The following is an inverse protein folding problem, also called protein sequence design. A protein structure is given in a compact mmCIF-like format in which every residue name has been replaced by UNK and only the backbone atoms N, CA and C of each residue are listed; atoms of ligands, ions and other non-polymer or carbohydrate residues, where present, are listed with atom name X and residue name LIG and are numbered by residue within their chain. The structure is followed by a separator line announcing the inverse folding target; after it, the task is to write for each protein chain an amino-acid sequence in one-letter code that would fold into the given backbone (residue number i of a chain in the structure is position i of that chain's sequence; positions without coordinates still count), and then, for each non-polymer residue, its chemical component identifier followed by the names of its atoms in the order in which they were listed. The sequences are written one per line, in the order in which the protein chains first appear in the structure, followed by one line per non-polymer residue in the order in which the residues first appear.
data_IF_594131581817
#
_entry.id   IF_594131581817
#
_cell.length_a   1.000
_cell.length_b   1.000
_cell.length_c   1.000
_cell.angle_alpha   90.00
_cell.angle_beta   90.00
_cell.angle_gamma   90.00
#
_symmetry.space_group_name_H-M   'P 1'
#
loop_
_entity.id
_entity.type
_entity.pdbx_description
1 polymer ?
#
# COMPACT_ATOMS: atom_id res chain seq x y z
N UNK A 1 3.68 -24.87 -34.71
CA UNK A 1 3.69 -23.51 -33.86
C UNK A 1 2.59 -22.81 -33.31
N UNK A 2 1.66 -22.22 -34.44
CA UNK A 2 0.56 -21.31 -34.15
C UNK A 2 -0.32 -21.60 -32.98
N UNK A 3 -0.65 -22.95 -32.78
CA UNK A 3 -1.69 -23.18 -31.21
C UNK A 3 -0.66 -23.28 -29.89
N UNK A 4 0.34 -23.19 -29.56
CA UNK A 4 1.10 -22.11 -28.30
C UNK A 4 0.96 -21.02 -28.57
N UNK A 5 1.03 -20.07 -29.42
CA UNK A 5 0.78 -18.56 -28.89
C UNK A 5 -0.52 -18.28 -29.10
N UNK A 6 -1.67 -18.90 -29.19
CA UNK A 6 -3.04 -18.70 -29.18
C UNK A 6 -3.40 -19.07 -27.85
N UNK A 7 -2.75 -20.31 -27.48
CA UNK A 7 -3.27 -20.41 -25.91
C UNK A 7 -2.10 -19.53 -24.69
N UNK A 8 -1.37 -19.48 -25.27
CA UNK A 8 -0.66 -17.72 -24.55
C UNK A 8 -1.42 -16.71 -24.48
N UNK A 9 -1.77 -16.10 -25.47
CA UNK A 9 -2.76 -15.29 -25.47
C UNK A 9 -3.97 -15.10 -24.42
N UNK A 10 -4.59 -16.55 -24.89
CA UNK A 10 -5.75 -16.91 -24.36
C UNK A 10 -5.41 -16.66 -22.68
N UNK A 11 -3.92 -17.46 -22.12
CA UNK A 11 -4.04 -17.13 -20.51
C UNK A 11 -3.93 -15.95 -20.57
N UNK A 12 -2.88 -14.96 -21.29
CA UNK A 12 -2.92 -13.57 -20.92
C UNK A 12 -3.95 -12.97 -20.71
N UNK A 13 -5.14 -13.54 -21.52
CA UNK A 13 -6.53 -12.20 -21.15
C UNK A 13 -7.39 -13.30 -19.68
N UNK A 14 -7.05 -14.12 -19.56
CA UNK A 14 -7.55 -14.45 -18.62
C UNK A 14 -6.71 -14.18 -17.42
N UNK A 15 -5.26 -14.01 -17.41
CA UNK A 15 -5.15 -13.46 -16.39
C UNK A 15 -5.35 -11.75 -15.80
N UNK A 16 -5.24 -11.03 -17.45
CA UNK A 16 -5.71 -10.00 -16.89
C UNK A 16 -7.21 -9.34 -16.52
N UNK A 17 -7.88 -10.46 -16.98
CA UNK A 17 -9.41 -10.14 -15.99
C UNK A 17 -9.46 -10.90 -15.01
N UNK A 18 -8.73 -11.74 -14.39
CA UNK A 18 -8.27 -12.12 -13.08
C UNK A 18 -7.85 -10.51 -12.24
N UNK A 19 -6.80 -10.08 -12.71
CA UNK A 19 -6.27 -8.90 -12.28
C UNK A 19 -7.47 -7.76 -11.91
N UNK A 20 -8.37 -7.61 -13.00
CA UNK A 20 -9.18 -6.19 -12.52
C UNK A 20 -10.42 -6.89 -11.90
N UNK A 21 -10.65 -8.58 -12.02
CA UNK A 21 -11.62 -8.72 -10.95
C UNK A 21 -11.35 -8.46 -9.77
N UNK A 22 -10.33 -8.95 -9.27
CA UNK A 22 -9.20 -8.71 -7.97
C UNK A 22 -9.23 -7.23 -7.40
N UNK A 23 -9.10 -6.48 -8.26
CA UNK A 23 -8.89 -4.81 -7.98
C UNK A 23 -9.85 -4.39 -7.60
N UNK A 24 -11.60 -4.61 -8.64
CA UNK A 24 -12.37 -4.28 -8.08
C UNK A 24 -13.47 -4.83 -7.05
N UNK A 25 -12.71 -6.24 -6.51
CA UNK A 25 -13.43 -6.39 -5.25
C UNK A 25 -12.51 -5.81 -4.09
N UNK A 26 -11.13 -4.95 -4.28
CA UNK A 26 -10.59 -4.95 -3.56
C UNK A 26 -11.29 -2.84 -3.40
N UNK A 27 -11.99 -2.47 -4.05
CA UNK A 27 -12.34 -1.21 -4.20
C UNK A 27 -13.82 -1.54 -3.57
N UNK A 28 -14.51 -2.33 -3.93
CA UNK A 28 -15.88 -2.46 -3.94
C UNK A 28 -15.80 -2.80 -2.12
N UNK A 29 -15.05 -3.24 -1.67
CA UNK A 29 -14.97 -3.74 -0.05
C UNK A 29 -14.31 -2.44 1.23
N UNK A 30 -13.95 -1.45 0.35
CA UNK A 30 -12.89 -0.40 0.91
C UNK A 30 -12.33 -0.57 1.49
N UNK A 31 -11.32 -1.42 1.20
CA UNK A 31 -9.68 -1.86 1.70
C UNK A 31 -8.92 -1.35 2.36
N UNK A 32 -8.54 -0.24 1.57
CA UNK A 32 -7.96 0.79 1.64
C UNK A 32 -7.83 1.95 2.82
N UNK A 33 -8.86 1.55 3.49
CA UNK A 33 -8.90 2.57 4.81
C UNK A 33 -9.09 1.91 5.63
N UNK A 34 -9.35 0.07 6.00
CA UNK A 34 -8.64 -0.47 6.39
C UNK A 34 -7.10 -0.67 6.44
N UNK A 35 -6.65 -1.29 5.19
CA UNK A 35 -5.00 -1.51 5.34
C UNK A 35 -4.41 0.09 6.02
N UNK A 36 -4.60 1.30 5.84
CA UNK A 36 -4.41 2.29 6.45
C UNK A 36 -4.17 2.78 7.26
N UNK A 37 -5.32 2.05 8.29
CA UNK A 37 -5.78 1.88 9.60
C UNK A 37 -4.24 0.72 10.39
N UNK A 38 -4.40 -0.14 9.65
CA UNK A 38 -3.29 -1.54 10.14
C UNK A 38 -1.69 -0.55 9.54
N UNK A 39 -1.50 0.16 8.90
CA UNK A 39 -0.47 0.81 8.44
C UNK A 39 0.21 1.36 9.66
N UNK A 40 -1.19 2.42 10.34
CA UNK A 40 -0.66 3.20 11.75
C UNK A 40 -0.41 2.50 12.40
N UNK A 41 -1.07 1.26 12.88
CA UNK A 41 -0.55 0.22 13.98
C UNK A 41 0.88 -0.12 13.87
N UNK A 42 1.50 -0.53 12.48
CA UNK A 42 2.37 -1.42 12.38
C UNK A 42 3.27 -0.17 12.73
N UNK A 43 2.88 1.56 11.82
CA UNK A 43 4.19 2.22 12.47
C UNK A 43 4.28 2.72 13.67
N UNK A 44 3.33 2.51 14.33
CA UNK A 44 3.89 2.96 15.55
C UNK A 44 4.26 1.52 16.70
N UNK A 45 3.62 0.14 16.41
CA UNK A 45 3.63 -0.39 17.55
C UNK A 45 4.62 -1.68 16.69
N UNK A 46 5.29 -1.79 15.78
CA UNK A 46 5.18 -2.34 14.81
C UNK A 46 4.84 -4.00 14.19
N UNK A 47 3.58 -3.84 14.51
CA UNK A 47 2.64 -5.29 15.11
C UNK A 47 0.98 -4.14 14.86
N UNK A 48 0.57 -5.66 13.68
CA UNK A 48 -0.93 -5.26 13.48
C UNK A 48 -1.56 -6.71 12.89
N UNK A 49 -2.69 -7.07 13.21
CA UNK A 49 -3.67 -8.46 13.18
C UNK A 49 -4.52 -7.73 11.88
N UNK A 50 -4.42 -8.08 10.68
CA UNK A 50 -5.49 -8.23 9.97
C UNK A 50 -6.63 -9.55 9.68
N UNK A 51 -7.84 -9.28 9.77
CA UNK A 51 -8.71 -10.13 9.72
C UNK A 51 -9.67 -10.17 8.20
N UNK A 52 -9.78 -11.16 7.15
CA UNK A 52 -9.71 -10.64 5.95
C UNK A 52 -11.31 -11.59 5.84
N UNK A 53 -12.35 -11.07 6.33
CA UNK A 53 -13.55 -11.30 6.12
C UNK A 53 -14.05 -11.24 4.74
N UNK A 54 -15.37 -12.13 4.76
CA UNK A 54 -16.29 -11.83 3.62
C UNK A 54 -17.08 -10.55 3.28
N UNK A 55 -17.41 -9.77 4.22
CA UNK A 55 -17.85 -8.86 4.28
C UNK A 55 -16.67 -7.71 4.03
N UNK A 56 -15.21 -7.99 4.60
CA UNK A 56 -14.45 -6.63 4.68
C UNK A 56 -13.06 -7.09 5.12
N UNK A 57 -12.46 -5.86 5.46
CA UNK A 57 -11.60 -6.46 6.60
C UNK A 57 -11.26 -5.83 7.90
N UNK A 58 -11.30 -6.29 8.88
CA UNK A 58 -10.78 -6.11 10.26
C UNK A 58 -9.39 -5.98 10.76
N UNK A 59 -9.17 -4.84 11.11
CA UNK A 59 -7.88 -4.84 12.03
C UNK A 59 -8.07 -4.47 13.45
N UNK A 60 -6.98 -5.12 14.12
CA UNK A 60 -6.90 -5.83 15.24
C UNK A 60 -5.78 -5.20 16.05
N UNK A 61 -5.47 -4.06 17.05
CA UNK A 61 -4.43 -3.64 17.89
C UNK A 61 -3.97 -4.62 18.38
N UNK A 62 -2.50 -4.22 19.04
CA UNK A 62 -1.66 -5.17 19.73
C UNK A 62 -2.21 -5.86 21.04
N UNK A 63 -3.12 -4.95 21.43
CA UNK A 63 -3.20 -5.32 23.09
C UNK A 63 -4.67 -5.94 23.11
N UNK A 64 -5.31 -6.57 21.36
CA UNK A 64 -6.69 -7.32 21.50
C UNK A 64 -6.22 -8.66 21.00
N UNK A 65 -4.88 -9.30 20.59
CA UNK A 65 -4.12 -10.24 19.84
C UNK A 65 -2.91 -10.64 20.82
N UNK A 66 -2.74 -11.80 20.92
CA UNK A 66 -1.42 -12.60 20.86
C UNK A 66 -0.94 -13.75 19.88
N UNK A 67 0.33 -13.45 19.19
CA UNK A 67 0.44 -14.28 18.48
C UNK A 67 1.99 -14.80 18.98
N UNK A 68 2.06 -16.44 19.24
CA UNK A 68 2.99 -17.42 18.73
C UNK A 68 3.59 -17.88 17.47
N UNK A 69 5.01 -17.64 17.29
CA UNK A 69 5.76 -18.15 16.22
C UNK A 69 6.51 -18.60 16.50
N UNK A 70 7.28 -19.90 15.75
CA UNK A 70 8.24 -20.86 15.65
C UNK A 70 9.68 -19.52 14.98
N UNK A 71 11.16 -20.17 15.32
CA UNK A 71 11.57 -19.69 15.24
C UNK A 71 12.30 -19.28 13.49
N UNK A 72 11.64 -19.86 12.67
CA UNK A 72 11.41 -19.67 11.23
C UNK A 72 10.78 -18.63 10.80
N UNK A 73 9.82 -17.97 12.02
CA UNK A 73 9.14 -16.79 11.66
C UNK A 73 7.05 -17.33 11.30
N UNK A 74 7.08 -19.16 11.12
CA UNK A 74 5.95 -19.17 10.82
C UNK A 74 4.71 -18.89 12.18
N UNK A 75 3.72 -18.62 11.73
CA UNK A 75 2.64 -19.12 12.35
C UNK A 75 2.24 -20.06 13.49
N UNK A 76 2.68 -20.03 14.78
CA UNK A 76 1.69 -21.39 15.13
C UNK A 76 0.58 -21.33 16.06
N UNK A 77 0.15 -19.84 16.92
CA UNK A 77 -0.67 -19.82 17.15
C UNK A 77 -1.73 -18.21 17.13
N UNK A 78 -2.77 -18.05 17.16
CA UNK A 78 -3.32 -16.59 17.17
C UNK A 78 -4.06 -16.56 18.34
N UNK A 79 -4.53 -15.72 19.09
CA UNK A 79 -5.65 -15.34 19.68
C UNK A 79 -5.98 -14.13 20.26
N UNK A 80 -7.51 -14.01 19.27
CA UNK A 80 -8.08 -12.48 19.35
C UNK A 80 -8.97 -12.34 20.69
N UNK A 81 -8.65 -11.13 20.89
CA UNK A 81 -9.66 -11.16 22.38
C UNK A 81 -11.02 -9.88 21.73
N UNK A 82 -12.05 -10.42 21.70
CA UNK A 82 -13.26 -9.20 21.51
C UNK A 82 -14.05 -9.30 22.69
N UNK A 83 -14.31 -7.66 22.86
CA UNK A 83 -15.51 -7.49 24.00
C UNK A 83 -16.96 -7.28 23.09
N UNK A 84 -17.61 -8.35 22.98
CA UNK A 84 -19.09 -8.07 22.21
C UNK A 84 -19.96 -7.93 22.95
N UNK A 85 -21.21 -7.38 22.54
CA UNK A 85 -22.51 -7.40 23.18
C UNK A 85 -22.64 -8.37 23.12
N UNK A 86 -23.80 -9.16 24.37
CA UNK A 86 -24.57 -10.24 24.55
C UNK A 86 -25.26 -10.94 23.03
N UNK A 87 -26.07 -9.89 22.40
CA UNK A 87 -27.13 -10.14 21.39
C UNK A 87 -25.64 -10.19 19.88
N UNK A 88 -24.38 -10.26 20.38
CA UNK A 88 -23.60 -10.11 19.07
C UNK A 88 -22.93 -11.43 18.94
N UNK A 89 -23.26 -12.30 19.83
CA UNK A 89 -22.35 -13.36 20.24
C UNK A 89 -23.26 -14.73 19.19
N UNK A 90 -22.47 -15.73 18.81
CA UNK A 90 -23.32 -17.06 18.35
C UNK A 90 -24.56 -17.63 18.75
N UNK A 91 -24.92 -18.02 18.11
CA UNK A 91 -26.56 -18.72 18.95
C UNK A 91 -26.07 -19.23 20.31
N UNK A 92 -25.30 -20.57 19.73
CA UNK A 92 -24.44 -21.64 20.70
C UNK A 92 -24.21 -20.79 22.04
N UNK A 93 -23.08 -19.82 21.93
CA UNK A 93 -23.53 -19.11 23.15
C UNK A 93 -24.49 -18.19 23.95
N UNK A 94 -25.52 -17.98 23.44
CA UNK A 94 -26.57 -17.05 24.17
C UNK A 94 -26.64 -18.15 25.23
N UNK A 95 -27.37 -19.32 25.39
CA UNK A 95 -27.42 -19.56 26.92
C UNK A 95 -26.50 -19.61 28.04
N UNK A 96 -24.80 -19.31 27.07
CA UNK A 96 -23.69 -19.77 28.38
C UNK A 96 -24.08 -17.89 29.20
N UNK A 97 -24.36 -17.02 27.93
CA UNK A 97 -24.57 -15.68 28.85
C UNK A 97 -25.48 -15.36 29.31
N UNK A 98 -26.95 -15.69 28.74
CA UNK A 98 -27.82 -15.39 29.71
C UNK A 98 -27.99 -16.02 31.06
N UNK A 99 -27.02 -17.11 31.43
CA UNK A 99 -26.79 -17.81 32.89
C UNK A 99 -26.21 -16.72 33.94
N UNK A 100 -25.28 -15.82 33.48
CA UNK A 100 -24.86 -14.56 33.79
C UNK A 100 -25.49 -13.50 33.95
N UNK A 101 -25.51 -13.34 35.40
CA UNK A 101 -26.12 -11.85 35.72
C UNK A 101 -26.29 -10.94 34.90
N UNK A 102 -27.71 -10.28 34.14
CA UNK A 102 -28.13 -9.18 33.68
C UNK A 102 -27.64 -8.16 33.78
N UNK A 103 -26.62 -7.85 34.43
CA UNK A 103 -25.82 -6.74 34.76
C UNK A 103 -24.70 -6.05 33.96
N UNK A 104 -24.15 -7.06 33.34
CA UNK A 104 -22.79 -6.84 32.30
C UNK A 104 -23.56 -6.43 30.79
N UNK A 105 -23.20 -5.92 30.58
CA UNK A 105 -23.88 -5.62 29.00
C UNK A 105 -22.37 -5.67 28.06
N UNK A 106 -21.86 -6.36 28.86
CA UNK A 106 -20.57 -6.78 27.84
C UNK A 106 -20.08 -8.39 27.75
N UNK A 107 -19.28 -8.99 26.48
CA UNK A 107 -18.69 -10.34 27.08
C UNK A 107 -17.29 -10.67 25.84
N UNK A 108 -16.30 -11.12 26.77
CA UNK A 108 -15.52 -11.53 26.43
C UNK A 108 -15.46 -12.97 25.35
N UNK A 109 -15.12 -12.38 24.39
CA UNK A 109 -14.87 -13.83 23.09
C UNK A 109 -13.92 -13.74 22.39
N UNK A 110 -13.35 -15.00 22.61
CA UNK A 110 -11.93 -15.48 21.66
C UNK A 110 -11.61 -16.43 20.86
N UNK A 111 -11.48 -15.85 19.89
CA UNK A 111 -10.84 -16.42 18.75
C UNK A 111 -9.17 -17.18 18.70
N UNK A 112 -9.65 -17.96 18.22
CA UNK A 112 -8.04 -19.51 19.30
C UNK A 112 -8.06 -19.57 17.45
N UNK A 113 -6.74 -19.83 16.63
CA UNK A 113 -6.41 -20.20 15.76
C UNK A 113 -4.88 -20.48 15.68
N UNK A 114 -4.54 -22.14 15.22
CA UNK A 114 -3.62 -22.72 15.58
C UNK A 114 -3.76 -23.43 14.59
N UNK A 115 -2.28 -23.99 14.65
CA UNK A 115 -1.25 -24.56 13.31
C UNK A 115 -2.04 -26.08 13.65
N UNK A 116 -2.17 -26.86 12.71
CA UNK A 116 -2.87 -28.53 13.06
C UNK A 116 -1.43 -29.36 12.30
N UNK A 117 -1.31 -29.18 11.20
CA UNK A 117 -0.16 -29.42 10.40
C UNK A 117 0.72 -28.68 9.76
N UNK A 118 1.90 -28.83 9.24
CA UNK A 118 2.77 -27.60 8.22
C UNK A 118 1.94 -26.74 7.33
N UNK A 119 0.48 -27.37 6.90
CA UNK A 119 0.32 -26.81 6.18
C UNK A 119 -1.67 -26.37 6.36
N UNK A 120 -1.89 -26.36 7.62
CA UNK A 120 -3.52 -26.93 8.32
C UNK A 120 -3.56 -25.62 9.42
N UNK A 121 -4.60 -24.96 9.02
CA UNK A 121 -4.30 -24.28 10.92
C UNK A 121 -6.13 -24.56 10.89
N UNK A 122 -6.42 -24.36 12.08
CA UNK A 122 -7.36 -24.46 12.85
C UNK A 122 -7.88 -23.10 13.70
N UNK A 123 -9.77 -22.96 13.01
CA UNK A 123 -10.18 -21.88 13.94
C UNK A 123 -11.23 -22.15 14.86
N UNK A 124 -11.46 -20.99 15.89
CA UNK A 124 -12.42 -21.58 16.91
C UNK A 124 -13.02 -20.86 17.59
N UNK A 125 -13.85 -20.38 18.02
CA UNK A 125 -14.36 -19.39 18.72
C UNK A 125 -14.77 -19.72 20.27
N UNK A 126 -14.14 -18.97 21.51
CA UNK A 126 -14.66 -19.76 23.21
C UNK A 126 -15.14 -18.65 23.89
N UNK A 127 -16.19 -18.72 24.31
CA UNK A 127 -17.03 -17.92 25.36
C UNK A 127 -17.33 -18.89 26.32
N UNK A 128 -17.15 -17.73 27.46
CA UNK A 128 -16.99 -18.40 28.75
C UNK A 128 -16.13 -19.87 29.31
N UNK A 129 -15.05 -19.67 28.41
CA UNK A 129 -14.53 -21.11 28.84
C UNK A 129 -15.16 -22.04 28.05
N UNK A 130 -15.86 -22.04 26.80
CA UNK A 130 -16.64 -23.10 26.27
C UNK A 130 -16.63 -22.46 24.82
N UNK A 131 -15.74 -23.87 24.31
CA UNK A 131 -15.42 -23.69 23.00
C UNK A 131 -16.58 -24.15 22.13
N UNK A 132 -17.02 -23.15 21.10
CA UNK A 132 -18.69 -23.36 20.17
C UNK A 132 -18.32 -23.87 19.00
N UNK A 133 -18.66 -25.09 18.58
CA UNK A 133 -18.03 -26.19 17.99
C UNK A 133 -18.98 -25.63 16.44
N UNK A 134 -19.47 -24.77 16.18
CA UNK A 134 -20.75 -23.96 14.94
C UNK A 134 -19.49 -23.15 14.67
N UNK A 135 -18.37 -22.77 15.49
CA UNK A 135 -17.63 -21.64 14.86
C UNK A 135 -16.30 -22.46 14.05
N UNK A 136 -15.80 -23.75 14.28
CA UNK A 136 -15.12 -24.39 14.29
C UNK A 136 -14.90 -24.68 12.73
N UNK A 137 -13.65 -24.06 12.02
CA UNK A 137 -13.48 -24.15 10.46
C UNK A 137 -11.73 -24.41 10.30
N UNK A 138 -11.54 -25.34 9.21
CA UNK A 138 -9.97 -25.39 8.74
C UNK A 138 -9.52 -24.26 7.71
N UNK A 139 -8.54 -23.78 7.56
CA UNK A 139 -8.30 -23.59 6.18
C UNK A 139 -6.70 -23.94 6.14
N UNK A 140 -6.13 -23.66 4.59
CA UNK A 140 -5.20 -24.17 4.43
C UNK A 140 -3.79 -22.63 4.78
N UNK A 141 -2.81 -22.63 4.72
CA UNK A 141 -1.56 -21.71 5.27
C UNK A 141 -1.64 -20.59 4.21
N UNK A 142 -2.11 -20.50 2.96
CA UNK A 142 -2.40 -19.77 1.61
C UNK A 142 -3.51 -19.21 2.00
N UNK A 143 -4.74 -19.52 2.62
CA UNK A 143 -6.13 -19.43 2.42
C UNK A 143 -6.67 -18.75 3.58
N UNK A 144 -5.16 -18.98 4.77
CA UNK A 144 -5.94 -17.98 6.19
C UNK A 144 -6.44 -16.54 6.26
N UNK A 145 -7.98 -16.47 7.18
CA UNK A 145 -8.37 -15.10 6.74
C UNK A 145 -7.69 -14.40 7.95
N UNK A 146 -6.85 -14.82 9.05
CA UNK A 146 -5.95 -13.72 9.70
C UNK A 146 -4.58 -13.32 9.49
N UNK A 147 -3.98 -12.27 9.11
CA UNK A 147 -2.81 -12.15 8.73
C UNK A 147 -1.99 -11.43 9.58
N UNK A 148 -1.11 -11.64 10.20
CA UNK A 148 -0.37 -11.49 11.77
C UNK A 148 0.74 -10.55 11.06
N UNK A 149 0.82 -8.58 10.82
CA UNK A 149 1.87 -8.41 10.14
C UNK A 149 3.06 -7.61 11.15
N UNK A 150 4.03 -7.75 10.58
CA UNK A 150 5.51 -7.22 11.21
C UNK A 150 5.50 -5.85 10.37
N UNK A 151 6.32 -5.10 11.21
CA UNK A 151 7.28 -3.83 10.27
C UNK A 151 8.31 -4.48 10.19
N UNK A 152 9.47 -4.58 11.50
CA UNK A 152 10.65 -4.53 11.61
C UNK A 152 10.91 -6.15 12.09
N UNK A 153 11.38 -7.48 11.49
CA UNK A 153 10.95 -8.27 11.49
C UNK A 153 12.38 -8.58 12.15
N UNK A 154 12.31 -9.59 13.58
CA UNK A 154 13.27 -9.74 14.35
C UNK A 154 13.23 -11.06 14.71
N UNK A 155 14.85 -11.42 14.03
CA UNK A 155 14.90 -13.19 14.17
C UNK A 155 14.58 -13.90 15.57
N UNK A 156 13.65 -15.21 15.59
CA UNK A 156 13.51 -15.47 16.91
C UNK A 156 12.42 -15.04 17.47
N UNK A 157 11.96 -13.63 17.53
CA UNK A 157 10.65 -13.04 18.16
C UNK A 157 9.30 -13.32 17.23
N UNK A 158 8.34 -12.99 18.22
CA UNK A 158 6.98 -13.28 17.32
C UNK A 158 6.39 -12.32 17.00
N UNK A 159 6.70 -11.08 17.51
CA UNK A 159 6.33 -9.90 16.91
C UNK A 159 7.91 -8.79 16.56
N UNK A 160 6.75 -7.72 15.71
CA UNK A 160 8.26 -6.70 15.12
C UNK A 160 7.96 -6.07 15.37
N UNK A 161 9.25 -4.93 15.51
CA UNK A 161 9.43 -3.53 16.20
C UNK A 161 8.94 -2.61 15.41
N UNK A 162 8.37 -1.60 15.73
CA UNK A 162 7.77 -0.21 15.17
C UNK A 162 8.90 1.00 15.12
N UNK A 163 8.88 1.72 14.49
CA UNK A 163 9.60 2.91 14.29
C UNK A 163 9.41 3.86 15.31
N UNK A 164 8.47 3.96 15.96
CA UNK A 164 8.49 4.77 16.88
C UNK A 164 9.09 4.12 18.12
N UNK A 165 9.10 2.69 18.11
CA UNK A 165 9.80 2.47 19.63
C UNK A 165 11.59 2.67 18.80
N UNK A 166 11.89 2.59 17.68
CA UNK A 166 13.05 3.08 17.63
C UNK A 166 13.59 4.25 17.73
N UNK A 167 12.85 5.38 18.06
CA UNK A 167 12.79 6.66 18.31
C UNK A 167 12.36 7.46 19.73
N UNK A 168 11.78 6.18 20.14
CA UNK A 168 11.05 6.83 21.29
C UNK A 168 12.06 7.50 21.97
N UNK A 169 13.21 7.45 22.53
CA UNK A 169 14.18 7.76 23.35
C UNK A 169 13.99 9.70 22.63
N UNK A 170 14.04 9.87 21.30
CA UNK A 170 14.04 11.30 20.41
C UNK A 170 13.01 11.89 20.70
N UNK A 171 11.68 10.97 20.76
CA UNK A 171 10.25 11.67 20.61
C UNK A 171 10.16 12.17 22.21
N UNK A 172 10.42 10.99 23.40
CA UNK A 172 10.21 11.47 24.62
C UNK A 172 11.39 12.99 24.92
N UNK A 173 12.61 13.09 24.59
CA UNK A 173 13.25 13.79 24.66
C UNK A 173 12.41 15.80 23.92
N UNK A 174 12.11 15.19 22.84
CA UNK A 174 11.23 16.32 22.31
C UNK A 174 10.25 16.59 23.08
N UNK A 175 9.23 16.32 23.25
CA UNK A 175 8.07 16.10 24.33
C UNK A 175 8.79 16.96 26.19
N UNK A 176 9.30 16.31 26.72
CA UNK A 176 10.26 16.70 27.74
C UNK A 176 10.59 18.21 27.50
N UNK A 177 11.72 18.69 26.13
CA UNK A 177 12.15 19.99 26.27
C UNK A 177 10.88 20.95 25.48
N UNK A 178 9.77 20.53 25.10
CA UNK A 178 8.60 21.34 24.40
C UNK A 178 8.01 21.38 25.55
N UNK A 179 7.34 20.78 26.68
CA UNK A 179 6.69 20.98 27.52
C UNK A 179 7.85 22.09 28.59
N UNK A 180 9.16 21.55 28.67
CA UNK A 180 9.80 22.76 29.62
C UNK A 180 9.91 23.72 29.17
N UNK A 181 9.86 24.45 27.76
CA UNK A 181 9.86 25.70 27.28
C UNK A 181 8.57 26.30 27.40
N UNK A 182 7.38 25.53 27.59
CA UNK A 182 5.99 26.32 27.74
C UNK A 182 5.75 26.47 28.98
N UNK A 183 6.28 25.68 29.74
CA UNK A 183 6.16 25.98 31.86
C UNK A 183 7.00 26.68 31.70
N UNK A 184 8.29 26.79 31.29
CA UNK A 184 9.15 28.11 31.49
C UNK A 184 8.83 29.12 30.85
N UNK A 185 8.44 29.76 29.85
CA UNK A 185 7.91 30.53 29.54
C UNK A 185 6.57 31.32 29.85
N UNK A 186 5.68 29.84 30.83
CA UNK A 186 4.57 30.55 31.38
C UNK A 186 5.11 30.99 32.73
N UNK A 187 6.06 30.81 33.12
CA UNK A 187 6.90 30.94 34.38
C UNK A 187 6.99 32.54 34.37
N UNK A 188 8.29 32.49 32.88
CA UNK A 188 8.64 33.80 32.75
C UNK A 188 7.64 35.05 32.41
N UNK A 189 6.67 34.89 31.89
CA UNK A 189 5.55 36.05 31.45
C UNK A 189 5.16 36.53 32.79
N UNK A 190 5.41 35.76 34.04
CA UNK A 190 4.46 36.24 35.39
C UNK A 190 5.72 37.20 36.04
N UNK A 191 5.33 38.36 35.83
CA UNK A 191 6.46 39.63 36.46
C UNK A 191 5.85 39.95 38.13
N UNK A 192 6.46 39.12 39.36
CA UNK A 192 5.97 39.53 40.19
C UNK A 192 6.75 41.19 41.03
N UNK A 193 6.20 42.65 41.42
CA UNK A 193 6.55 42.87 42.37
C UNK A 193 6.70 43.04 43.42
N UNK A 194 7.78 43.08 44.66
CA UNK A 194 8.33 43.03 45.73
C UNK A 194 8.26 44.51 46.01
N UNK A 195 7.33 44.89 46.92
CA UNK A 195 7.63 46.09 47.64
C UNK A 195 8.54 46.36 49.34
N UNK A 196 8.88 47.20 49.14
CA UNK A 196 9.39 46.94 50.58
C UNK A 196 8.68 47.85 51.70
N UNK A 197 8.32 46.69 52.64
CA UNK A 197 7.32 46.76 53.91
C UNK A 197 7.40 48.35 54.38
N UNK A 198 9.18 48.76 54.58
CA UNK A 198 9.05 49.42 55.10
C UNK A 198 9.81 50.82 54.61
N UNK A 199 9.46 50.75 53.38
CA UNK A 199 9.76 51.97 52.04
C UNK A 199 8.31 53.24 52.25
N UNK A 200 8.74 53.98 51.53
CA UNK A 200 7.99 55.31 51.57
C UNK A 200 7.05 55.12 50.26
N UNK A 201 7.46 53.90 49.30
CA UNK A 201 6.17 53.74 48.03
C UNK A 201 5.23 52.60 48.85
N UNK A 202 4.31 52.77 48.82
CA UNK A 202 2.95 51.95 49.22
C UNK A 202 2.18 50.86 48.23
N UNK A 203 2.00 49.59 48.22
CA UNK A 203 2.01 48.71 47.48
C UNK A 203 0.82 48.72 46.98
N UNK A 204 -0.77 49.58 47.76
CA UNK A 204 -1.65 49.36 47.46
C UNK A 204 -2.17 50.61 46.25
N UNK A 205 -1.31 51.55 46.44
CA UNK A 205 -0.98 52.50 45.39
C UNK A 205 -0.78 52.24 44.19
N UNK A 206 0.37 51.18 44.04
CA UNK A 206 0.98 51.12 42.92
C UNK A 206 -0.19 49.97 42.12
N UNK A 207 -0.37 49.09 42.92
CA UNK A 207 -1.09 48.08 42.40
C UNK A 207 -2.68 48.46 41.72
N UNK A 208 -2.79 49.95 41.89
CA UNK A 208 -4.07 50.30 41.60
C UNK A 208 -3.47 51.30 40.21
N UNK A 209 -2.66 51.48 40.01
CA UNK A 209 -2.32 52.89 39.22
C UNK A 209 -2.34 52.27 37.46
N UNK A 210 -2.94 53.28 37.05
CA UNK A 210 -3.28 52.96 35.49
C UNK A 210 -1.96 53.23 34.70
N UNK A 211 -1.60 51.91 33.45
CA UNK A 211 -0.38 52.46 32.76
C UNK A 211 0.20 53.86 32.24
N UNK A 212 1.43 54.46 32.82
CA UNK A 212 1.42 55.54 32.36
C UNK A 212 1.36 56.75 33.56
N UNK A 213 0.92 56.37 34.76
CA UNK A 213 0.45 56.92 36.19
C UNK A 213 1.76 57.81 36.60
N UNK A 214 1.63 58.88 37.21
CA UNK A 214 3.11 59.50 37.92
C UNK A 214 2.45 59.10 39.32
N UNK A 215 3.63 59.01 40.06
CA UNK A 215 3.03 58.93 41.72
C UNK A 215 4.34 58.93 42.36
N UNK A 216 4.28 59.27 43.51
CA UNK A 216 5.46 59.51 44.42
C UNK A 216 5.92 57.81 44.93
N UNK A 217 7.04 58.17 45.08
CA UNK A 217 8.05 57.00 45.81
C UNK A 217 8.83 56.45 45.37
N UNK A 218 9.99 55.73 45.95
CA UNK A 218 11.41 55.71 45.54
C UNK A 218 11.32 54.18 44.79
N UNK A 219 11.86 54.36 43.70
CA UNK A 219 12.53 53.30 42.59
C UNK A 219 12.86 52.34 43.57
N UNK A 220 14.20 52.51 44.29
CA UNK A 220 14.58 51.44 45.30
C UNK A 220 13.74 50.47 45.98
N UNK A 221 12.67 51.48 46.28
CA UNK A 221 11.62 50.33 47.40
C UNK A 221 11.03 49.39 46.00
N UNK A 222 11.13 49.26 45.41
CA UNK A 222 10.34 47.89 43.96
C UNK A 222 11.77 47.27 43.42
N UNK A 223 11.04 46.15 43.89
CA UNK A 223 12.16 44.79 42.97
C UNK A 223 11.22 44.51 42.43
N UNK A 224 11.76 43.98 41.03
CA UNK A 224 10.88 42.96 39.64
C UNK A 224 11.44 41.93 40.17
N UNK A 225 10.76 40.93 40.85
CA UNK A 225 11.27 39.12 40.44
C UNK A 225 10.51 38.38 38.91
N UNK A 226 11.86 38.72 38.25
CA UNK A 226 11.33 38.46 37.10
C UNK A 226 12.41 36.84 36.94
N UNK A 227 11.83 36.04 35.95
CA UNK A 227 12.84 34.24 36.44
C UNK A 227 14.08 35.62 34.63
N UNK A 228 14.73 35.50 34.95
CA UNK A 228 16.18 35.73 33.46
C UNK A 228 16.15 34.38 32.96
N UNK A 229 15.77 33.80 32.18
CA UNK A 229 16.40 32.19 31.77
C UNK A 229 16.24 32.37 29.96
N UNK A 230 16.69 33.52 29.48
CA UNK A 230 16.10 33.44 28.13
C UNK A 230 17.16 33.23 27.30
N UNK A 231 18.78 32.99 27.47
CA UNK A 231 19.56 31.85 27.35
C UNK A 231 19.50 30.45 27.62
N UNK A 232 18.89 30.34 28.36
CA UNK A 232 18.93 28.36 28.48
C UNK A 232 17.49 27.96 27.10
N UNK A 233 16.76 29.01 27.28
CA UNK A 233 15.60 28.83 26.68
C UNK A 233 16.07 28.79 24.73
N UNK A 234 17.03 29.55 24.47
CA UNK A 234 17.71 29.63 23.23
C UNK A 234 18.47 28.19 23.03
N UNK A 235 19.32 27.48 23.98
CA UNK A 235 20.00 26.24 23.88
C UNK A 235 18.54 25.19 23.78
N UNK A 236 17.63 25.58 24.64
CA UNK A 236 16.90 24.29 24.33
C UNK A 236 16.27 24.31 23.19
N UNK A 237 15.71 25.73 22.50
CA UNK A 237 14.82 26.06 21.12
C UNK A 237 15.68 24.96 20.34
N UNK A 238 17.10 25.41 20.48
CA UNK A 238 17.90 24.90 19.26
C UNK A 238 18.36 23.21 19.05
N UNK A 239 18.11 22.41 20.71
CA UNK A 239 18.41 21.45 20.78
C UNK A 239 16.54 20.62 20.24
N UNK A 240 15.47 21.25 20.13
CA UNK A 240 14.63 21.06 20.07
C UNK A 240 13.96 20.84 18.19
N UNK A 241 14.96 22.09 17.52
CA UNK A 241 15.04 22.24 16.57
C UNK A 241 16.08 20.72 15.52
N UNK A 242 16.99 20.72 16.16
CA UNK A 242 17.82 19.55 16.11
C UNK A 242 17.26 17.84 16.45
N UNK A 243 16.50 17.71 16.99
CA UNK A 243 15.62 16.65 16.97
C UNK A 243 14.85 16.61 16.26
N UNK A 244 14.18 17.26 16.15
CA UNK A 244 12.63 17.68 15.33
C UNK A 244 13.28 16.83 13.59
N UNK A 245 14.50 18.13 13.54
CA UNK A 245 15.22 17.51 11.95
C UNK A 245 15.74 16.47 11.45
N UNK A 246 15.94 15.52 13.35
CA UNK A 246 16.17 14.34 12.82
C UNK A 246 15.17 13.32 13.23
N UNK A 247 14.10 13.77 13.56
CA UNK A 247 12.98 12.81 13.60
C UNK A 247 12.43 12.63 12.14
N UNK A 248 12.11 13.91 11.27
CA UNK A 248 12.07 14.51 10.23
C UNK A 248 12.06 13.22 9.66
N UNK A 249 13.82 13.80 9.18
CA UNK A 249 14.50 12.46 8.46
C UNK A 249 14.15 10.99 8.74
N UNK A 250 13.95 10.66 9.75
CA UNK A 250 13.93 8.97 10.22
C UNK A 250 12.40 8.97 9.82
N UNK A 251 11.60 10.00 9.77
CA UNK A 251 9.92 9.30 9.67
C UNK A 251 9.69 9.95 8.81
N UNK A 252 10.60 10.37 7.23
CA UNK A 252 10.55 10.44 5.68
C UNK A 252 9.55 11.59 5.36
N UNK A 253 9.49 12.26 6.57
CA UNK A 253 8.49 13.55 5.96
C UNK A 253 9.49 14.15 4.79
N UNK A 254 9.70 14.02 3.96
CA UNK A 254 10.63 14.44 3.34
C UNK A 254 10.35 15.50 2.40
N UNK A 255 8.92 16.10 2.67
CA UNK A 255 8.56 17.44 2.27
C UNK A 255 9.11 18.66 2.57
N UNK A 256 9.46 18.33 3.79
CA UNK A 256 10.62 19.60 4.25
C UNK A 256 11.86 19.30 3.56
N UNK A 257 12.53 17.97 3.03
CA UNK A 257 13.51 18.10 1.86
C UNK A 257 13.69 18.71 0.72
N UNK A 258 12.37 18.53 -0.16
CA UNK A 258 11.89 19.52 -1.05
C UNK A 258 11.79 20.32 -1.32
N UNK A 259 12.80 21.62 -1.06
CA UNK A 259 13.42 23.03 -0.90
C UNK A 259 11.89 23.08 -1.82
N UNK A 260 11.04 24.46 -1.25
CA UNK A 260 9.93 25.20 -1.78
C UNK A 260 10.59 26.18 -2.64
N UNK A 261 11.67 25.75 -3.73
CA UNK A 261 12.22 26.43 -4.64
C UNK A 261 11.25 26.58 -6.06
N UNK A 262 10.87 27.49 -6.47
CA UNK A 262 9.93 27.31 -7.42
C UNK A 262 10.77 26.92 -8.78
N UNK A 263 11.99 26.24 -8.70
CA UNK A 263 12.48 25.37 -9.73
C UNK A 263 12.97 23.96 -9.39
N UNK A 264 11.85 23.37 -8.83
CA UNK A 264 12.57 22.14 -8.26
C UNK A 264 12.06 21.23 -9.82
N UNK A 265 13.28 20.25 -10.20
CA UNK A 265 13.54 19.52 -11.41
C UNK A 265 12.71 18.46 -11.21
N UNK A 266 11.97 17.46 -12.13
CA UNK A 266 11.73 16.33 -12.04
C UNK A 266 12.73 15.10 -11.83
N UNK A 267 14.38 15.70 -12.45
CA UNK A 267 15.05 14.47 -11.73
C UNK A 267 14.99 14.70 -9.96
N UNK A 268 15.13 15.84 -9.31
CA UNK A 268 15.34 16.27 -7.89
C UNK A 268 14.05 15.09 -7.48
N UNK A 269 12.75 15.15 -7.98
CA UNK A 269 12.12 14.26 -7.33
C UNK A 269 12.09 13.00 -7.49
N UNK A 270 12.76 12.19 -8.75
CA UNK A 270 13.11 11.46 -9.06
C UNK A 270 14.30 10.43 -7.90
N UNK A 271 15.17 11.44 -8.14
CA UNK A 271 16.36 11.18 -7.51
C UNK A 271 16.20 10.75 -5.68
N UNK A 272 14.76 12.14 -4.99
CA UNK A 272 14.63 12.17 -3.75
C UNK A 272 13.51 10.55 -3.79
N UNK A 273 12.63 10.18 -4.72
CA UNK A 273 12.17 8.97 -4.20
C UNK A 273 12.48 7.62 -4.60
N UNK A 274 13.70 7.63 -4.87
CA UNK A 274 14.49 7.10 -5.18
C UNK A 274 15.56 6.49 -4.02
N UNK A 275 15.43 7.84 -3.08
CA UNK A 275 16.48 7.35 -1.59
C UNK A 275 15.63 7.43 -0.86
N UNK A 276 14.19 7.70 -1.14
CA UNK A 276 13.05 6.88 -0.01
C UNK A 276 12.98 5.42 -0.49
N UNK A 277 12.48 5.15 -1.22
CA UNK A 277 12.46 3.82 -1.48
C UNK A 277 13.35 3.15 -1.44
N UNK A 278 14.47 3.25 -1.40
CA UNK A 278 16.10 2.74 -0.67
C UNK A 278 16.11 2.40 0.21
N UNK A 279 15.51 3.15 1.20
CA UNK A 279 15.06 3.62 2.65
C UNK A 279 13.93 2.47 3.12
N UNK A 280 13.18 2.51 2.41
CA UNK A 280 11.60 1.46 2.80
C UNK A 280 12.37 0.09 2.35
N UNK A 281 12.76 -0.21 1.31
CA UNK A 281 12.43 -1.64 0.42
C UNK A 281 12.79 -2.77 1.11
N UNK A 282 13.11 -2.70 2.14
CA UNK A 282 13.43 -4.05 3.21
C UNK A 282 11.51 -4.05 4.04
N UNK A 283 11.19 -3.08 4.19
CA UNK A 283 9.76 -2.83 4.66
C UNK A 283 8.85 -3.30 3.36
N UNK A 284 8.71 -2.96 2.38
CA UNK A 284 8.28 -2.89 1.45
C UNK A 284 8.07 -4.50 1.12
N UNK A 285 9.11 -5.62 1.34
CA UNK A 285 9.16 -6.79 0.86
C UNK A 285 8.80 -7.81 2.08
N UNK A 286 8.66 -7.28 3.30
CA UNK A 286 8.17 -7.87 3.95
C UNK A 286 6.60 -7.51 3.98
N UNK A 287 6.47 -6.60 4.07
CA UNK A 287 4.85 -6.54 3.63
C UNK A 287 3.95 -7.20 2.70
N UNK A 288 4.89 -6.94 1.43
CA UNK A 288 4.58 -7.88 0.07
C UNK A 288 4.42 -9.05 0.55
N UNK A 289 5.43 -9.85 1.72
CA UNK A 289 5.08 -11.46 1.54
C UNK A 289 3.92 -11.88 2.78
N UNK A 290 3.93 -10.72 3.75
CA UNK A 290 3.60 -11.19 5.29
C UNK A 290 1.41 -10.59 4.62
N UNK A 291 1.69 -9.44 3.72
CA UNK A 291 0.18 -8.93 3.66
C UNK A 291 -0.35 -9.18 1.99
N UNK A 292 0.63 -8.32 1.05
CA UNK A 292 -0.05 -8.42 0.11
C UNK A 292 -0.09 -9.54 -0.73
N UNK A 293 0.62 -10.44 -0.79
CA UNK A 293 0.76 -11.56 -1.78
C UNK A 293 -0.66 -12.66 -0.89
N UNK A 294 -0.83 -12.98 0.61
CA UNK A 294 -1.49 -13.44 1.18
C UNK A 294 -2.83 -12.59 0.99
N UNK A 295 -3.20 -11.33 0.68
CA UNK A 295 -4.14 -10.97 0.52
C UNK A 295 -5.07 -11.27 -0.42
N UNK A 296 -3.68 -10.77 -2.36
CA UNK A 296 -4.60 -11.58 -3.26
C UNK A 296 -5.09 -13.37 -3.20
N UNK A 297 -4.19 -13.85 -2.48
CA UNK A 297 -4.56 -15.19 -2.51
C UNK A 297 -5.79 -15.58 -2.23
N UNK A 298 -5.95 -15.38 -0.69
CA UNK A 298 -7.28 -14.96 0.03
C UNK A 298 -8.24 -14.85 -1.01
N UNK A 299 -8.44 -13.39 -1.56
CA UNK A 299 -9.70 -12.83 -2.54
C UNK A 299 -9.30 -14.15 -3.29
N UNK A 300 -8.65 -14.70 -4.39
CA UNK A 300 -8.12 -15.16 -5.35
C UNK A 300 -8.85 -16.92 -4.89
N UNK A 301 -8.96 -17.49 -3.68
CA UNK A 301 -9.16 -18.28 -3.74
C UNK A 301 -11.28 -18.24 -3.18
N UNK A 302 -11.55 -16.96 -2.39
CA UNK A 302 -12.63 -16.91 -2.26
C UNK A 302 -13.64 -16.63 -3.56
N UNK A 303 -13.13 -16.03 -4.19
CA UNK A 303 -13.62 -15.56 -5.98
C UNK A 303 -13.43 -16.71 -6.59
N UNK A 304 -12.62 -17.70 -6.69
CA UNK A 304 -12.87 -19.04 -7.48
C UNK A 304 -14.02 -19.66 -6.79
N UNK A 305 -13.86 -20.24 -5.58
CA UNK A 305 -15.55 -20.81 -4.95
C UNK A 305 -16.33 -20.28 -5.18
N UNK A 306 -16.74 -18.78 -5.22
CA UNK A 306 -17.92 -18.13 -6.00
C UNK A 306 -18.42 -18.12 -7.18
N UNK A 307 -17.44 -19.32 -7.78
CA UNK A 307 -17.06 -18.93 -9.18
C UNK A 307 -17.00 -17.57 -9.89
N UNK A 308 -16.37 -16.68 -9.49
CA UNK A 308 -16.69 -15.35 -10.50
C UNK A 308 -14.96 -14.96 -11.01
N UNK A 309 -13.79 -15.92 -11.24
CA UNK A 309 -12.93 -15.95 -11.86
C UNK A 309 -12.71 -16.95 -12.44
N UNK A 310 -12.20 -16.59 -14.16
CA UNK A 310 -12.25 -17.80 -14.98
C UNK A 310 -11.15 -18.72 -14.85
N UNK A 311 -11.46 -20.10 -15.42
CA UNK A 311 -10.67 -21.39 -14.73
C UNK A 311 -9.25 -21.25 -15.45
N UNK A 312 -8.50 -21.16 -14.75
CA UNK A 312 -7.10 -21.06 -15.43
C UNK A 312 -6.65 -22.31 -14.23
N UNK A 313 -5.48 -23.17 -15.21
CA UNK A 313 -5.12 -24.22 -14.65
C UNK A 313 -3.69 -23.52 -13.47
N UNK A 314 -3.92 -24.35 -12.12
CA UNK A 314 -3.09 -23.62 -11.23
C UNK A 314 -2.04 -23.87 -11.60
N UNK A 315 -1.14 -24.69 -12.05
CA UNK A 315 0.35 -24.70 -12.72
C UNK A 315 0.87 -23.71 -13.09
N UNK A 316 0.00 -22.71 -13.87
CA UNK A 316 1.09 -21.94 -14.63
C UNK A 316 0.47 -19.90 -13.89
N UNK A 317 -0.23 -20.26 -12.97
CA UNK A 317 -0.79 -18.94 -12.39
C UNK A 317 -0.03 -19.02 -11.22
N UNK A 318 0.94 -18.47 -10.83
CA UNK A 318 2.06 -18.04 -9.48
C UNK A 318 1.42 -16.40 -9.52
N UNK A 319 0.66 -16.00 -8.55
CA UNK A 319 0.48 -14.41 -7.91
C UNK A 319 1.89 -13.88 -7.68
N UNK A 320 2.55 -13.24 -8.26
CA UNK A 320 3.75 -12.22 -7.68
C UNK A 320 3.37 -11.03 -7.60
N UNK A 321 3.81 -10.19 -6.42
CA UNK A 321 3.73 -8.77 -6.04
C UNK A 321 4.97 -8.19 -6.47
N UNK A 322 4.95 -7.27 -7.24
CA UNK A 322 5.48 -6.02 -7.60
C UNK A 322 5.77 -5.27 -6.89
N UNK A 323 6.48 -4.91 -6.16
CA UNK A 323 5.97 -3.58 -4.88
C UNK A 323 7.10 -2.46 -5.52
N UNK A 324 6.83 -1.58 -4.75
CA UNK A 324 8.29 -0.19 -4.66
C UNK A 324 7.95 0.47 -6.30
N UNK A 325 9.00 1.22 -6.62
CA UNK A 325 10.28 0.95 -7.79
C UNK A 325 9.21 0.29 -8.73
N UNK A 326 9.56 -0.96 -8.83
CA UNK A 326 9.84 -1.47 -9.97
C UNK A 326 7.88 -1.44 -10.50
N UNK A 327 6.68 -1.21 -8.97
CA UNK A 327 5.36 -1.48 -9.58
C UNK A 327 5.30 0.22 -10.01
N UNK A 328 5.43 1.18 -9.41
CA UNK A 328 6.21 2.37 -10.31
C UNK A 328 6.59 2.46 -11.46
N UNK A 329 7.89 1.53 -11.88
CA UNK A 329 8.45 1.17 -12.98
C UNK A 329 7.45 0.46 -13.92
N UNK A 330 5.84 -0.07 -13.90
CA UNK A 330 5.21 0.13 -14.90
C UNK A 330 4.98 1.36 -15.95
N UNK A 331 5.10 2.52 -15.24
CA UNK A 331 5.37 4.21 -16.20
C UNK A 331 6.65 4.24 -16.73
N UNK A 332 7.57 3.70 -15.94
CA UNK A 332 9.03 3.45 -15.99
C UNK A 332 9.37 3.21 -16.90
N UNK A 333 8.80 1.70 -17.28
CA UNK A 333 9.27 0.73 -18.39
C UNK A 333 8.36 1.28 -19.87
N UNK A 334 7.24 2.22 -19.18
CA UNK A 334 7.17 2.92 -20.78
C UNK A 334 7.99 3.83 -21.67
N UNK A 335 8.24 4.74 -20.26
CA UNK A 335 9.75 5.65 -20.51
C UNK A 335 10.88 4.77 -21.33
N UNK A 336 11.16 4.14 -20.67
CA UNK A 336 12.49 3.27 -20.79
C UNK A 336 12.38 2.32 -22.63
N UNK A 337 10.75 2.19 -22.61
CA UNK A 337 10.46 1.69 -24.10
C UNK A 337 10.54 2.36 -25.19
N UNK A 338 10.20 3.87 -24.74
CA UNK A 338 9.58 4.98 -25.80
C UNK A 338 11.28 5.42 -26.04
N UNK A 339 12.48 5.40 -24.60
CA UNK A 339 13.58 5.63 -25.29
C UNK A 339 14.04 4.81 -25.93
N UNK A 340 14.00 3.79 -25.90
CA UNK A 340 14.54 2.81 -26.50
C UNK A 340 14.71 2.68 -28.06
N UNK A 341 13.09 2.70 -28.05
CA UNK A 341 12.38 2.99 -29.50
C UNK A 341 12.70 4.56 -30.44
N UNK A 342 12.76 5.40 -29.45
CA UNK A 342 13.47 6.79 -30.05
C UNK A 342 14.65 6.78 -30.50
N UNK A 343 15.80 5.93 -29.48
CA UNK A 343 17.52 5.96 -29.98
C UNK A 343 17.39 4.73 -31.59
N UNK A 344 16.57 3.69 -31.30
CA UNK A 344 16.53 3.24 -32.55
C UNK A 344 16.26 3.84 -33.59
N UNK A 345 14.97 4.77 -33.74
CA UNK A 345 14.83 5.47 -34.85
C UNK A 345 15.89 6.57 -35.34
N UNK A 346 16.65 7.17 -33.97
CA UNK A 346 17.45 8.05 -34.76
C UNK A 346 18.79 7.48 -35.22
N UNK A 347 19.26 6.08 -34.50
CA UNK A 347 19.96 5.20 -35.46
C UNK A 347 20.04 4.74 -36.26
N UNK A 348 18.77 3.68 -36.78
CA UNK A 348 18.56 2.96 -37.81
C UNK A 348 17.33 3.44 -38.77
N UNK A 349 16.92 4.45 -38.45
CA UNK A 349 15.56 5.79 -39.08
C UNK A 349 14.43 4.51 -38.56
N UNK A 350 13.23 5.66 -39.26
CA UNK A 350 12.25 4.76 -38.87
C UNK A 350 11.55 3.42 -39.59
N UNK A 351 12.00 3.29 -40.74
CA UNK A 351 11.71 1.74 -41.37
C UNK A 351 12.64 0.76 -40.78
N UNK A 352 13.50 1.27 -39.72
CA UNK A 352 14.41 -0.08 -38.98
C UNK A 352 13.37 -0.72 -37.57
N UNK A 353 12.17 0.18 -37.50
CA UNK A 353 11.27 0.03 -36.28
C UNK A 353 10.22 -0.52 -36.63
N UNK A 354 9.74 -0.82 -38.08
CA UNK A 354 8.98 -2.02 -38.81
C UNK A 354 9.02 -3.09 -39.00
N UNK A 355 10.77 -3.39 -39.07
CA UNK A 355 11.39 -4.59 -39.11
C UNK A 355 12.11 -5.39 -38.02
N UNK A 356 12.26 -4.77 -36.91
CA UNK A 356 12.89 -5.18 -35.57
C UNK A 356 11.83 -5.23 -34.66
N UNK A 357 10.74 -4.73 -34.48
CA UNK A 357 9.65 -4.46 -33.38
C UNK A 357 8.10 -5.01 -33.81
N UNK A 358 7.33 -6.07 -32.94
CA UNK A 358 6.52 -6.25 -33.19
C UNK A 358 5.61 -4.67 -32.92
N UNK A 359 4.90 -4.13 -33.53
CA UNK A 359 4.03 -2.47 -33.30
C UNK A 359 2.89 -3.21 -32.17
N UNK A 360 2.10 -4.85 -32.81
CA UNK A 360 1.27 -4.88 -31.57
C UNK A 360 1.42 -5.41 -30.32
N UNK A 361 2.73 -6.03 -29.99
CA UNK A 361 3.27 -6.07 -28.92
C UNK A 361 3.59 -5.03 -28.11
N UNK A 362 4.35 -3.48 -29.10
CA UNK A 362 4.20 -2.97 -28.19
C UNK A 362 3.41 -2.00 -27.79
N UNK A 363 2.17 -2.04 -28.47
CA UNK A 363 1.09 -1.41 -28.29
C UNK A 363 0.41 -1.79 -26.99
N UNK A 364 0.47 -3.42 -26.85
CA UNK A 364 -0.24 -4.18 -26.33
C UNK A 364 0.27 -3.77 -24.79
N UNK A 365 1.67 -3.89 -24.61
CA UNK A 365 2.59 -3.28 -23.55
C UNK A 365 2.24 -1.88 -23.21
N UNK A 366 2.19 -0.54 -24.04
CA UNK A 366 1.83 0.54 -23.84
C UNK A 366 0.56 0.54 -23.12
N UNK A 367 -0.32 -0.09 -23.61
CA UNK A 367 -1.72 -0.18 -23.27
C UNK A 367 -2.03 -0.70 -21.88
N UNK A 368 -1.26 -1.46 -21.44
CA UNK A 368 -0.89 -2.27 -20.20
C UNK A 368 -0.77 -1.69 -18.92
N UNK A 369 0.61 -0.69 -19.26
CA UNK A 369 1.18 -0.12 -18.35
C UNK A 369 0.11 1.57 -18.49
N UNK A 370 -0.34 1.80 -19.57
CA UNK A 370 -1.28 2.87 -19.04
C UNK A 370 -2.77 2.14 -18.54
N UNK A 371 -2.97 0.90 -18.56
CA UNK A 371 -3.86 1.14 -17.53
C UNK A 371 -5.26 0.61 -18.70
N UNK A 372 -5.16 1.01 -19.89
CA UNK A 372 -5.84 0.77 -20.85
C UNK A 372 -6.66 -0.35 -21.43
N UNK A 373 -7.85 -0.67 -21.62
CA UNK A 373 -8.19 -2.05 -22.11
C UNK A 373 -7.72 -2.10 -23.92
N UNK A 374 -7.17 -2.99 -24.13
CA UNK A 374 -6.77 -3.12 -25.65
C UNK A 374 -8.07 -4.14 -26.34
N UNK A 375 -9.19 -4.72 -25.87
CA UNK A 375 -9.96 -5.51 -26.24
C UNK A 375 -10.89 -4.45 -27.35
N UNK A 376 -10.88 -4.58 -28.49
CA UNK A 376 -11.77 -3.73 -29.41
C UNK A 376 -10.72 -2.85 -30.11
N UNK A 377 -9.30 -2.25 -29.17
CA UNK A 377 -8.93 -0.94 -29.37
C UNK A 377 -7.86 -1.37 -30.78
N UNK A 378 -6.90 -2.53 -30.48
CA UNK A 378 -5.89 -3.05 -31.33
C UNK A 378 -6.41 -3.97 -32.13
N UNK A 379 -6.57 -4.06 -33.48
CA UNK A 379 -6.61 -5.04 -34.07
C UNK A 379 -6.42 -6.30 -33.96
N UNK A 380 -6.53 -7.43 -34.23
CA UNK A 380 -5.60 -8.62 -33.78
C UNK A 380 -5.01 -9.15 -35.57
N UNK A 381 -4.20 -9.91 -35.49
CA UNK A 381 -3.44 -9.98 -36.41
C UNK A 381 -3.97 -11.07 -37.61
N UNK A 382 -4.95 -11.25 -37.52
CA UNK A 382 -6.11 -11.43 -38.50
C UNK A 382 -6.89 -10.65 -38.93
N UNK A 383 -7.49 -10.12 -38.02
CA UNK A 383 -8.39 -8.47 -39.00
C UNK A 383 -6.94 -7.78 -39.39
N UNK A 384 -5.74 -7.63 -39.41
CA UNK A 384 -5.33 -6.64 -40.62
C UNK A 384 -4.29 -7.90 -41.31
N UNK A 385 -4.60 -9.21 -41.66
CA UNK A 385 -4.60 -9.72 -42.34
C UNK A 385 -5.43 -9.90 -43.10
N UNK A 386 -6.73 -10.10 -42.98
CA UNK A 386 -8.45 -10.32 -43.71
C UNK A 386 -8.10 -8.36 -44.35
N UNK A 387 -8.12 -7.62 -43.56
CA UNK A 387 -8.09 -6.34 -43.98
C UNK A 387 -7.52 -6.10 -45.07
N UNK A 388 -5.88 -6.19 -44.80
CA UNK A 388 -4.80 -6.84 -46.04
C UNK A 388 -5.63 -7.47 -47.49
N UNK A 389 -5.59 -8.59 -47.00
CA UNK A 389 -6.32 -9.93 -48.42
C UNK A 389 -7.55 -8.82 -48.63
N UNK A 390 -8.54 -8.30 -48.04
CA UNK A 390 -9.25 -7.41 -48.75
C UNK A 390 -9.13 -6.48 -49.48
N UNK A 391 -8.30 -5.39 -49.14
CA UNK A 391 -7.72 -4.39 -49.72
C UNK A 391 -6.40 -4.82 -50.98
N UNK A 392 -6.02 -5.81 -51.01
CA UNK A 392 -5.41 -6.52 -52.19
C UNK A 392 -6.05 -6.86 -52.54
N UNK A 393 -7.25 -7.27 -52.45
CA UNK A 393 -8.73 -8.06 -53.29
C UNK A 393 -9.06 -6.69 -54.34
N UNK A 394 -9.15 -5.87 -53.57
CA UNK A 394 -10.13 -4.27 -54.44
C UNK A 394 -8.93 -3.54 -55.26
N UNK A 395 -7.72 -3.59 -54.57
CA UNK A 395 -6.83 -3.28 -55.69
C UNK A 395 -6.68 -4.15 -57.15
N UNK A 396 -6.49 -5.21 -56.97
CA UNK A 396 -6.59 -6.45 -58.15
C UNK A 396 -7.34 -6.11 -58.54
N UNK A 397 -9.27 -5.72 -58.29
CA UNK A 397 -10.40 -5.53 -58.77
C UNK A 397 -10.30 -4.84 -59.72
N UNK A 398 -9.78 -3.34 -59.21
CA UNK A 398 -9.66 -2.25 -59.81
C UNK A 398 -8.87 -2.24 -60.98
N UNK A 399 -7.30 -2.24 -60.96
CA UNK A 399 -6.38 -2.77 -61.74
C UNK A 399 -6.50 -4.08 -62.92
N UNK A 400 -6.98 -5.04 -62.86
CA UNK A 400 -7.50 -6.08 -63.74
C UNK A 400 -9.17 -6.33 -63.84
N UNK A 401 -10.06 -5.81 -63.28
CA UNK A 401 -11.22 -5.73 -64.49
C UNK A 401 -12.17 -7.30 -62.71
N UNK A 402 -13.16 -7.38 -63.37
CA UNK A 402 -14.00 -8.34 -62.62
C UNK A 402 -13.84 -8.99 -62.95
N UNK A 403 -13.76 -10.23 -64.54
CA UNK A 403 -14.02 -11.42 -64.57
C UNK A 403 -13.01 -12.13 -64.02
N UNK A 404 -11.13 -11.52 -63.93
CA UNK A 404 -9.96 -12.02 -63.39
C UNK A 404 -10.13 -12.43 -62.48
N UNK A 405 -10.56 -11.59 -61.61
CA UNK A 405 -10.72 -11.86 -60.38
C UNK A 405 -11.61 -13.14 -59.43
N UNK A 406 -12.63 -12.84 -60.42
CA UNK A 406 -13.82 -13.87 -59.82
C UNK A 406 -12.75 -15.92 -60.17
N UNK A 407 -12.03 -15.68 -61.42
CA UNK A 407 -11.57 -16.93 -61.51
C UNK A 407 -10.15 -17.23 -60.41
N UNK A 408 -9.26 -16.26 -60.26
CA UNK A 408 -8.65 -16.32 -59.29
C UNK A 408 -8.89 -16.62 -57.44
N UNK A 409 -10.29 -16.34 -57.08
CA UNK A 409 -10.60 -16.35 -55.88
C UNK A 409 -11.20 -17.73 -55.86
N UNK A 410 -11.80 -18.46 -57.43
CA UNK A 410 -12.15 -19.94 -57.49
C UNK A 410 -10.47 -20.95 -57.67
N UNK A 411 -9.52 -20.34 -58.00
CA UNK A 411 -8.50 -20.79 -57.80
C UNK A 411 -8.13 -21.04 -56.49
N UNK A 412 -8.32 -20.23 -55.64
CA UNK A 412 -7.74 -19.67 -54.28
C UNK A 412 -8.74 -20.68 -53.51
N UNK A 413 -10.07 -21.17 -53.90
CA UNK A 413 -11.22 -21.60 -52.95
C UNK A 413 -10.99 -23.34 -53.11
N UNK A 414 -10.15 -23.49 -54.63
CA UNK A 414 -9.89 -24.87 -55.03
C UNK A 414 -8.73 -25.38 -54.47
N UNK A 415 -7.69 -24.65 -53.98
CA UNK A 415 -6.35 -24.96 -53.16
C UNK A 415 -5.36 -25.01 -54.50
N UNK A 416 -5.39 -24.54 -55.52
CA UNK A 416 -4.66 -24.71 -56.80
C UNK A 416 -3.89 -23.47 -56.77
N UNK A 417 -4.18 -22.13 -55.94
CA UNK A 417 -3.55 -21.25 -55.70
C UNK A 417 -2.90 -20.79 -54.03
N UNK A 418 -1.99 -20.36 -53.57
CA UNK A 418 -2.03 -20.24 -52.25
C UNK A 418 -2.26 -18.71 -52.22
N UNK A 419 -3.35 -18.45 -50.44
CA UNK A 419 -4.06 -17.08 -50.72
C UNK A 419 -2.85 -16.20 -50.37
N UNK A 420 -3.18 -15.27 -51.07
CA UNK A 420 -2.29 -13.73 -50.51
C UNK A 420 -2.05 -13.70 -49.46
N UNK A 421 -0.77 -13.76 -49.43
CA UNK A 421 -0.13 -13.62 -47.91
C UNK A 421 0.98 -15.21 -47.52
N UNK A 422 0.06 -15.94 -48.00
CA UNK A 422 0.94 -17.22 -47.57
C UNK A 422 1.91 -17.47 -48.64
N UNK A 423 1.88 -16.63 -49.50
CA UNK A 423 3.43 -16.70 -50.65
C UNK A 423 4.47 -15.85 -50.25
N UNK A 424 4.47 -14.85 -49.15
CA UNK A 424 5.44 -14.12 -48.26
C UNK A 424 5.87 -14.79 -47.48
N UNK A 425 5.66 -15.99 -46.81
CA UNK A 425 6.39 -16.22 -46.04
C UNK A 425 7.20 -17.95 -45.87
N UNK A 426 6.62 -18.37 -47.36
CA UNK A 426 7.52 -19.33 -47.71
C UNK A 426 8.74 -18.73 -48.76
N UNK A 427 8.90 -17.51 -49.25
CA UNK A 427 9.94 -16.51 -49.83
C UNK A 427 10.98 -16.28 -48.24
N UNK A 428 10.38 -16.39 -47.18
CA UNK A 428 11.51 -15.25 -46.30
C UNK A 428 11.83 -16.78 -44.81
N UNK A 429 11.30 -17.85 -45.24
CA UNK A 429 12.20 -19.07 -44.74
C UNK A 429 13.17 -19.81 -45.37
N UNK A 430 13.77 -19.45 -46.32
CA UNK A 430 15.38 -19.87 -46.70
C UNK A 430 16.37 -19.30 -46.52
#
# INVERSE_FOLDING_TARGET
MGGVEEYKTEIDQSLSSIERAVMQEIEVKAIRSAVFEALKHLIVTGNALVYLGEDGIRVFRLNHYVVKRDPTGKILHIVVKETVSPLGVPDEAKPLVQQRNATENSVDMYTCVHAIDNNKYEAYQVVENTVLESTRGTYREDSIPWLALRMNRVDGESYGRGYVEEYLGDLRSLEGLTQAIVEGSAAASKVLFLVNPNGMTRADVLSKSPNGAIREGMAADVSVLQVQKQADFGVALQAVASIRDRLNYAFLLAESTIRNAERVTAEEVRLTTAAVERQLGGIYSILAQEFQLPLVNRFMDVMSRRKRLPKVPKEFVKPMIITGVDALGRGNDLVKLDALLSGMAQIFGPQAIAQFVNPQEYLARRAAALGIDTKGLIKSQEDMAAEANKAMMANMTEKLGPSIVGQYGKMVESGALPAPGQAQQDMMGQ
#
